data_IF_397776561170
#
_entry.id   IF_397776561170
#
_cell.length_a   1.000
_cell.length_b   1.000
_cell.length_c   1.000
_cell.angle_alpha   90.00
_cell.angle_beta   90.00
_cell.angle_gamma   90.00
#
_symmetry.space_group_name_H-M   'P 1'
#
loop_
_entity.id
_entity.type
_entity.pdbx_description
1 polymer ?
#
# COMPACT_ATOMS: atom_id res chain seq x y z
N UNK A 1 25.58 21.41 -3.60
CA UNK A 1 25.17 20.12 -3.84
C UNK A 1 25.99 18.94 -3.43
N UNK A 2 25.67 18.32 -2.39
CA UNK A 2 26.05 17.00 -2.18
C UNK A 2 25.97 15.56 -2.79
N UNK A 3 27.17 15.51 -3.39
CA UNK A 3 27.40 14.32 -3.99
C UNK A 3 26.83 12.80 -3.50
N UNK A 4 26.09 12.35 -4.13
CA UNK A 4 25.57 10.63 -3.72
C UNK A 4 26.99 9.71 -3.71
N UNK A 5 27.08 9.38 -2.47
CA UNK A 5 27.94 8.66 -1.86
C UNK A 5 27.97 7.00 -2.99
N UNK A 6 28.47 6.58 -3.59
CA UNK A 6 28.76 4.81 -4.50
C UNK A 6 27.82 4.08 -3.58
N UNK A 7 26.67 3.43 -4.07
CA UNK A 7 25.79 2.96 -3.61
C UNK A 7 27.13 1.45 -3.30
N UNK A 8 27.27 0.94 -2.26
CA UNK A 8 27.57 -0.07 -1.31
C UNK A 8 27.19 -1.14 -1.38
N UNK A 9 27.37 -2.46 -2.93
CA UNK A 9 26.65 -3.74 -3.14
C UNK A 9 26.73 -4.05 -2.04
N UNK A 10 25.30 -3.91 -1.28
CA UNK A 10 25.05 -5.08 0.04
C UNK A 10 24.80 -6.55 -0.66
N UNK A 11 25.65 -7.28 -0.82
CA UNK A 11 25.71 -8.61 -1.35
C UNK A 11 24.58 -9.02 0.18
N UNK A 12 23.36 -8.67 -0.02
CA UNK A 12 22.18 -9.83 0.92
C UNK A 12 22.49 -11.29 0.78
N UNK A 13 22.77 -11.84 2.10
CA UNK A 13 22.66 -13.29 1.96
C UNK A 13 21.02 -13.66 2.11
N UNK A 14 20.96 -14.46 0.59
CA UNK A 14 19.59 -14.15 0.17
C UNK A 14 18.94 -16.23 1.01
N UNK A 15 18.51 -16.14 1.84
CA UNK A 15 18.04 -17.48 2.66
C UNK A 15 16.97 -17.91 0.98
N UNK A 16 17.78 -19.44 0.30
CA UNK A 16 16.97 -19.78 -0.66
C UNK A 16 15.86 -20.82 0.00
N UNK A 17 15.56 -20.90 1.19
CA UNK A 17 14.41 -21.52 1.82
C UNK A 17 12.82 -21.36 1.09
N UNK A 18 12.90 -19.94 0.09
CA UNK A 18 11.81 -19.70 -0.61
C UNK A 18 12.06 -18.95 -1.84
N UNK A 19 12.26 -19.88 -3.38
CA UNK A 19 12.21 -18.45 -4.70
C UNK A 19 10.42 -18.36 -5.32
N UNK A 20 10.47 -17.12 -5.80
CA UNK A 20 9.58 -16.87 -6.43
C UNK A 20 9.94 -17.19 -7.86
N UNK A 21 9.04 -17.55 -9.17
CA UNK A 21 9.19 -17.63 -10.28
C UNK A 21 8.27 -16.72 -10.61
N UNK A 22 8.45 -15.86 -12.05
CA UNK A 22 7.28 -15.60 -12.85
C UNK A 22 7.36 -16.25 -14.16
N UNK A 23 6.00 -17.10 -13.73
CA UNK A 23 5.79 -17.40 -15.25
C UNK A 23 4.47 -17.09 -16.08
N UNK A 24 5.01 -16.87 -17.45
CA UNK A 24 4.21 -17.15 -18.46
C UNK A 24 2.79 -18.21 -18.28
N UNK A 25 1.44 -17.79 -17.29
CA UNK A 25 0.34 -18.74 -16.97
C UNK A 25 -0.14 -19.43 -17.97
N UNK A 26 -0.54 -18.80 -19.57
CA UNK A 26 -0.77 -19.18 -20.42
C UNK A 26 -0.13 -20.06 -21.28
N UNK A 27 1.04 -19.92 -21.18
CA UNK A 27 2.67 -20.91 -21.96
C UNK A 27 2.47 -22.25 -21.07
N UNK A 28 2.31 -21.92 -19.67
CA UNK A 28 2.96 -23.50 -19.14
C UNK A 28 1.50 -24.03 -18.84
N UNK A 29 0.63 -23.06 -18.38
CA UNK A 29 -0.81 -24.54 -18.25
C UNK A 29 -1.36 -24.81 -19.21
N UNK A 30 -1.23 -24.10 -20.35
CA UNK A 30 -2.03 -24.57 -21.52
C UNK A 30 -1.03 -25.98 -21.98
N UNK A 31 0.54 -26.35 -22.02
CA UNK A 31 1.12 -27.06 -22.46
C UNK A 31 1.12 -28.44 -21.30
N UNK A 32 1.21 -27.56 -20.16
CA UNK A 32 0.88 -29.07 -19.32
C UNK A 32 -0.20 -29.53 -19.08
N UNK A 33 -1.45 -29.07 -19.85
CA UNK A 33 -2.94 -29.59 -19.66
C UNK A 33 -2.82 -30.51 -21.10
N UNK A 34 -1.90 -30.16 -22.34
CA UNK A 34 -1.37 -31.70 -22.92
C UNK A 34 -1.02 -32.67 -22.78
N UNK A 35 -0.12 -32.13 -21.49
CA UNK A 35 0.20 -33.63 -21.20
C UNK A 35 0.21 -34.18 -19.37
N UNK A 36 -1.21 -33.81 -19.25
CA UNK A 36 -1.80 -34.47 -18.02
C UNK A 36 -3.38 -34.65 -18.32
N UNK A 37 -3.61 -36.14 -17.63
CA UNK A 37 -4.76 -36.56 -17.97
C UNK A 37 -5.38 -37.00 -16.02
N UNK A 38 -6.77 -36.89 -16.42
CA UNK A 38 -7.51 -37.00 -15.35
C UNK A 38 -6.90 -38.93 -14.50
N UNK A 39 -6.54 -38.81 -13.58
CA UNK A 39 -6.68 -40.40 -12.92
C UNK A 39 -7.67 -40.73 -12.94
N UNK A 40 -9.01 -40.24 -12.35
CA UNK A 40 -10.40 -41.26 -12.46
C UNK A 40 -11.09 -41.13 -13.75
N UNK A 41 -11.34 -40.24 -14.35
CA UNK A 41 -12.42 -40.43 -15.96
C UNK A 41 -11.08 -40.54 -16.66
N UNK A 42 -9.74 -40.30 -17.10
CA UNK A 42 -9.02 -40.69 -17.94
C UNK A 42 -9.39 -38.70 -18.94
N UNK A 43 -9.97 -38.31 -18.75
CA UNK A 43 -10.14 -36.82 -19.87
C UNK A 43 -9.97 -35.89 -19.41
N UNK A 44 -9.26 -35.00 -20.49
CA UNK A 44 -8.58 -33.94 -20.36
C UNK A 44 -8.37 -33.20 -19.47
N UNK A 45 -7.97 -32.65 -18.66
CA UNK A 45 -7.84 -31.30 -16.93
C UNK A 45 -7.77 -30.21 -17.90
N UNK A 46 -8.50 -29.31 -17.42
CA UNK A 46 -8.20 -27.75 -17.96
C UNK A 46 -7.65 -26.97 -17.02
N UNK A 47 -6.64 -25.82 -16.85
CA UNK A 47 -6.66 -25.23 -15.73
C UNK A 47 -6.70 -23.47 -16.30
N UNK A 48 -7.50 -22.82 -15.44
CA UNK A 48 -8.15 -21.65 -15.28
C UNK A 48 -7.32 -20.82 -14.18
N UNK A 49 -7.14 -19.69 -14.20
CA UNK A 49 -7.44 -18.80 -13.63
C UNK A 49 -8.10 -18.08 -12.70
N UNK A 50 -8.73 -18.08 -11.46
CA UNK A 50 -9.73 -17.33 -10.79
C UNK A 50 -9.05 -16.66 -9.72
N UNK A 51 -9.92 -15.40 -9.57
CA UNK A 51 -10.04 -14.08 -8.72
C UNK A 51 -8.52 -13.56 -8.45
N UNK A 52 -8.15 -12.61 -9.52
CA UNK A 52 -6.73 -11.62 -9.42
C UNK A 52 -7.24 -10.89 -7.71
N UNK A 53 -6.06 -11.28 -7.08
CA UNK A 53 -5.68 -10.20 -5.81
C UNK A 53 -4.98 -9.83 -5.29
N UNK A 54 -4.66 -8.61 -6.43
CA UNK A 54 -3.18 -8.19 -6.64
C UNK A 54 -2.22 -9.46 -8.22
N UNK A 55 -1.41 -9.54 -7.28
CA UNK A 55 -0.50 -10.61 -7.96
C UNK A 55 -0.51 -12.13 -6.94
N UNK A 56 -1.49 -12.10 -6.33
CA UNK A 56 -2.07 -13.83 -5.65
C UNK A 56 -3.09 -13.79 -6.67
N UNK A 57 -3.22 -15.26 -7.14
CA UNK A 57 -4.39 -15.95 -7.98
C UNK A 57 -4.95 -17.16 -7.82
N UNK A 58 -5.70 -17.86 -8.13
CA UNK A 58 -6.23 -19.16 -7.76
C UNK A 58 -5.83 -19.76 -8.50
N UNK A 59 -5.28 -21.34 -8.88
CA UNK A 59 -5.04 -21.52 -10.14
C UNK A 59 -6.63 -23.41 -9.83
N UNK A 60 -7.64 -22.90 -10.97
CA UNK A 60 -8.82 -23.70 -10.98
C UNK A 60 -8.31 -25.20 -11.71
N UNK A 61 -8.49 -26.13 -11.70
CA UNK A 61 -8.13 -27.13 -12.27
C UNK A 61 -9.09 -27.59 -12.47
N UNK A 62 -10.13 -28.23 -13.81
CA UNK A 62 -11.51 -28.53 -13.96
C UNK A 62 -11.28 -29.51 -14.84
N UNK A 63 -12.07 -30.75 -13.99
CA UNK A 63 -12.31 -31.77 -14.85
C UNK A 63 -13.49 -32.35 -14.39
N UNK A 64 -14.73 -33.11 -15.50
CA UNK A 64 -15.42 -33.83 -15.12
C UNK A 64 -15.68 -34.08 -14.20
N UNK A 65 -14.70 -34.86 -13.46
CA UNK A 65 -14.87 -35.38 -12.21
C UNK A 65 -15.14 -34.54 -10.90
N UNK A 66 -14.43 -33.42 -11.08
CA UNK A 66 -13.85 -32.78 -9.75
C UNK A 66 -13.99 -30.99 -10.23
N UNK A 67 -14.07 -30.14 -9.54
CA UNK A 67 -12.59 -29.17 -9.87
C UNK A 67 -12.13 -28.92 -8.14
N UNK A 68 -10.72 -28.74 -8.59
CA UNK A 68 -9.95 -28.40 -7.44
C UNK A 68 -9.72 -26.73 -7.41
N UNK A 69 -9.19 -25.91 -6.66
CA UNK A 69 -8.35 -25.02 -6.33
C UNK A 69 -7.27 -24.89 -5.84
N UNK A 70 -5.68 -24.43 -6.09
CA UNK A 70 -4.97 -24.24 -5.87
C UNK A 70 -4.38 -22.59 -5.76
N UNK A 71 -3.88 -22.74 -4.58
CA UNK A 71 -3.20 -21.05 -4.33
C UNK A 71 -2.16 -21.18 -4.95
N UNK A 72 -1.74 -19.67 -5.49
CA UNK A 72 -0.91 -19.93 -6.05
C UNK A 72 0.39 -19.09 -5.20
N UNK A 73 0.26 -18.63 -4.04
CA UNK A 73 0.90 -18.23 -2.88
C UNK A 73 0.61 -18.31 -1.77
N UNK A 74 1.24 -18.71 -0.43
CA UNK A 74 0.84 -18.59 0.81
C UNK A 74 -0.57 -18.17 0.79
N UNK A 75 -1.51 -17.97 1.44
CA UNK A 75 -2.77 -16.23 2.20
C UNK A 75 -1.64 -16.36 3.29
N UNK A 76 -1.60 -15.18 3.76
CA UNK A 76 -1.45 -14.57 5.05
C UNK A 76 -2.35 -13.63 5.68
N UNK A 77 -2.83 -13.86 6.69
CA UNK A 77 -4.30 -12.83 6.70
C UNK A 77 -5.89 -12.57 6.13
N UNK A 78 -5.50 -11.90 4.87
CA UNK A 78 -6.34 -11.40 4.06
C UNK A 78 -5.82 -11.11 2.87
N UNK A 79 -4.43 -11.57 2.36
CA UNK A 79 -4.04 -10.97 1.09
C UNK A 79 -2.70 -12.01 0.90
N UNK A 80 -2.71 -12.27 -0.17
CA UNK A 80 -1.34 -13.44 -1.01
C UNK A 80 0.01 -12.87 -0.33
N UNK A 81 0.90 -13.56 0.18
CA UNK A 81 2.36 -12.82 1.11
C UNK A 81 2.63 -12.44 -0.71
N UNK A 82 2.63 -12.59 -1.73
CA UNK A 82 3.46 -12.24 -2.19
C UNK A 82 2.99 -10.51 -3.09
N UNK A 83 1.78 -10.47 -2.56
CA UNK A 83 1.75 -8.93 -2.38
C UNK A 83 1.99 -8.41 -1.45
N UNK A 84 2.69 -8.73 -0.70
CA UNK A 84 3.27 -7.93 0.81
C UNK A 84 4.74 -8.06 0.24
N UNK A 85 5.69 -8.87 -0.30
CA UNK A 85 6.93 -8.98 -0.76
C UNK A 85 7.40 -8.11 -1.58
N UNK A 86 6.48 -8.12 -2.62
CA UNK A 86 6.30 -7.05 -4.13
C UNK A 86 6.30 -5.38 -3.86
N UNK A 87 5.40 -5.22 -2.80
CA UNK A 87 5.45 -3.83 -1.91
C UNK A 87 6.26 -3.38 -1.21
N UNK A 88 6.91 -4.53 -0.36
CA UNK A 88 8.02 -3.82 0.52
C UNK A 88 9.49 -3.69 -0.60
N UNK A 89 9.75 -4.68 -1.69
CA UNK A 89 10.90 -4.34 -2.66
C UNK A 89 10.67 -3.25 -3.32
N UNK A 90 9.25 -2.76 -3.88
CA UNK A 90 8.79 -1.55 -4.72
C UNK A 90 9.18 -0.03 -3.70
N UNK A 91 8.62 -0.18 -2.50
CA UNK A 91 9.03 0.88 -1.53
C UNK A 91 10.89 0.98 -1.07
N UNK A 92 11.94 -0.34 -0.76
CA UNK A 92 12.91 0.49 -0.90
C UNK A 92 13.56 0.63 -2.49
N UNK A 93 13.13 0.23 -3.30
CA UNK A 93 13.38 1.02 -4.51
C UNK A 93 13.12 2.29 -5.08
N UNK A 94 11.96 3.06 -4.35
CA UNK A 94 11.16 4.25 -4.67
C UNK A 94 10.76 4.26 -6.17
N UNK A 95 10.36 3.26 -6.76
CA UNK A 95 9.35 2.74 -7.92
C UNK A 95 8.21 2.73 -7.28
N UNK A 96 7.51 3.13 -7.97
CA UNK A 96 6.12 3.25 -8.02
C UNK A 96 5.71 1.85 -8.88
N UNK A 97 5.15 0.53 -8.07
CA UNK A 97 4.68 -0.54 -8.32
C UNK A 97 3.74 -0.30 -9.55
N UNK A 98 3.03 0.47 -9.65
CA UNK A 98 2.11 0.47 -10.92
C UNK A 98 2.25 0.78 -12.12
N UNK A 99 3.56 1.48 -12.59
CA UNK A 99 4.39 1.85 -13.79
C UNK A 99 5.44 0.53 -14.06
N UNK A 100 5.35 -0.21 -12.91
CA UNK A 100 6.39 -1.55 -13.33
C UNK A 100 5.35 -2.69 -13.52
N UNK A 101 3.87 -2.53 -13.17
CA UNK A 101 3.29 -3.36 -13.19
C UNK A 101 2.52 -3.43 -15.21
N UNK A 102 2.58 -1.68 -15.35
CA UNK A 102 1.90 -1.83 -16.53
C UNK A 102 2.73 -1.97 -17.47
N UNK A 103 4.08 -1.35 -17.62
CA UNK A 103 5.16 -2.13 -18.52
C UNK A 103 5.64 -3.97 -18.37
N UNK A 104 4.88 -4.69 -17.55
CA UNK A 104 4.99 -5.33 -17.43
C UNK A 104 3.49 -6.19 -18.11
N UNK A 105 2.84 -5.49 -18.74
CA UNK A 105 1.62 -5.77 -19.25
C UNK A 105 0.62 -6.58 -18.54
N UNK A 106 0.21 -6.03 -17.07
CA UNK A 106 -0.56 -6.43 -15.94
C UNK A 106 -1.89 -5.29 -15.75
N UNK A 107 -2.69 -6.24 -16.45
CA UNK A 107 -4.29 -5.46 -16.48
C UNK A 107 -4.33 -5.43 -14.77
N UNK A 108 -4.22 -3.70 -14.52
CA UNK A 108 -4.57 -3.30 -13.12
C UNK A 108 -5.80 -3.38 -13.79
N UNK A 109 -7.22 -4.18 -12.82
CA UNK A 109 -8.21 -3.75 -12.88
C UNK A 109 -9.12 -2.34 -12.26
N UNK A 110 -9.88 -1.67 -13.39
CA UNK A 110 -10.46 -0.21 -12.43
C UNK A 110 -10.41 -0.22 -11.14
N UNK A 111 -10.76 -1.59 -10.33
CA UNK A 111 -10.90 -1.78 -8.95
C UNK A 111 -9.76 -1.24 -8.26
N UNK A 112 -8.40 -1.62 -8.76
CA UNK A 112 -7.62 -1.53 -8.13
C UNK A 112 -6.89 0.26 -7.75
N UNK A 113 -7.18 0.98 -8.86
CA UNK A 113 -6.96 2.55 -9.39
C UNK A 113 -8.07 2.96 -8.08
N UNK A 114 -9.18 2.57 -7.91
CA UNK A 114 -10.62 3.18 -7.48
C UNK A 114 -9.84 3.05 -5.35
N UNK A 115 -9.34 1.74 -5.36
CA UNK A 115 -8.94 1.09 -3.84
C UNK A 115 -7.75 2.34 -3.83
N UNK A 116 -6.53 2.05 -4.64
CA UNK A 116 -5.20 3.09 -4.34
C UNK A 116 -6.18 4.53 -4.05
N UNK A 117 -6.46 4.91 -4.88
CA UNK A 117 -7.54 6.25 -4.93
C UNK A 117 -7.79 6.71 -3.25
N UNK A 118 -8.51 5.52 -2.96
CA UNK A 118 -9.94 5.51 -1.82
C UNK A 118 -8.77 5.70 -0.59
N UNK A 119 -7.22 4.48 -0.47
CA UNK A 119 -6.81 4.71 0.66
C UNK A 119 -5.51 6.05 0.02
N UNK A 120 -5.21 6.33 -0.51
CA UNK A 120 -4.63 7.52 -0.57
C UNK A 120 -5.20 9.16 0.18
N UNK A 121 -6.95 8.92 -0.52
CA UNK A 121 -7.43 9.73 -0.14
C UNK A 121 -7.71 10.09 1.77
N UNK A 122 -7.99 8.63 2.01
CA UNK A 122 -8.02 8.39 3.31
C UNK A 122 -6.37 8.29 4.62
N UNK A 123 -5.57 8.51 3.39
CA UNK A 123 -3.56 8.85 3.86
C UNK A 123 -4.07 10.30 4.41
N UNK A 124 -4.56 11.17 3.27
CA UNK A 124 -4.59 12.66 3.13
C UNK A 124 -4.82 13.85 4.29
N UNK A 125 -6.48 12.80 4.44
CA UNK A 125 -7.69 13.01 4.97
C UNK A 125 -6.69 12.78 6.75
N UNK A 126 -6.33 11.94 7.10
CA UNK A 126 -5.57 11.48 8.31
C UNK A 126 -4.71 12.59 8.79
N UNK A 127 -3.74 12.88 7.85
CA UNK A 127 -2.68 13.91 7.60
C UNK A 127 -2.68 14.82 8.20
N UNK A 128 -4.04 15.67 7.77
CA UNK A 128 -4.67 16.74 7.76
C UNK A 128 -5.45 17.07 8.91
N UNK A 129 -6.07 16.11 9.56
CA UNK A 129 -6.81 15.96 10.67
C UNK A 129 -5.55 16.37 11.77
N UNK A 130 -4.45 15.56 11.82
CA UNK A 130 -3.23 16.06 13.08
C UNK A 130 -2.49 17.00 12.58
N UNK A 131 -2.72 17.74 11.42
CA UNK A 131 -2.44 19.19 11.41
C UNK A 131 -3.05 20.35 11.95
N UNK A 132 -4.45 20.26 11.78
CA UNK A 132 -5.34 20.66 12.24
C UNK A 132 -5.55 21.02 13.09
N UNK A 133 -5.65 19.55 14.20
CA UNK A 133 -5.66 19.65 15.68
C UNK A 133 -4.76 20.51 16.41
N UNK A 134 -3.10 20.37 15.52
CA UNK A 134 -2.37 21.20 16.24
C UNK A 134 -1.92 22.77 15.89
N UNK A 135 -2.76 22.71 14.74
CA UNK A 135 -2.79 24.24 14.62
C UNK A 135 -3.84 24.99 14.87
N UNK A 136 -4.84 24.50 15.40
CA UNK A 136 -6.04 25.63 16.20
C UNK A 136 -5.90 25.84 17.57
N UNK A 137 -5.02 24.36 18.25
CA UNK A 137 -4.72 24.26 19.56
C UNK A 137 -3.64 25.60 19.77
N UNK A 138 -2.45 25.38 18.97
CA UNK A 138 -1.69 26.98 19.31
C UNK A 138 -2.70 27.65 18.83
N UNK A 139 -3.12 28.06 17.92
CA UNK A 139 -3.91 29.53 17.45
C UNK A 139 -4.40 29.95 18.94
N UNK A 140 -5.94 29.09 19.91
CA UNK A 140 -6.02 29.26 21.07
C UNK A 140 -5.39 29.42 22.04
N UNK A 141 -3.88 28.93 22.22
CA UNK A 141 -2.93 29.29 23.34
C UNK A 141 -2.65 30.63 23.01
N UNK A 142 -2.03 31.16 21.92
CA UNK A 142 -2.22 32.46 21.64
C UNK A 142 -2.67 33.62 21.68
N UNK A 143 -4.27 33.03 21.50
CA UNK A 143 -5.59 34.32 22.00
C UNK A 143 -5.87 34.68 23.01
N UNK A 144 -5.24 33.18 23.72
CA UNK A 144 -6.06 33.64 25.32
C UNK A 144 -4.52 34.04 25.89
N UNK A 145 -3.23 33.66 25.50
CA UNK A 145 -2.16 35.14 26.25
C UNK A 145 -2.20 36.25 25.89
N UNK A 146 -3.50 36.40 24.09
CA UNK A 146 -3.40 38.24 24.07
C UNK A 146 -4.45 38.00 24.50
N UNK A 147 -5.39 37.76 24.95
CA UNK A 147 -6.64 38.45 26.01
C UNK A 147 -6.12 38.30 27.14
N UNK A 148 -4.78 37.96 27.66
CA UNK A 148 -4.54 38.22 28.75
C UNK A 148 -3.89 39.30 29.32
N UNK A 149 -2.99 39.71 27.84
CA UNK A 149 -1.98 41.06 28.09
C UNK A 149 -3.02 42.46 27.53
N UNK A 150 -4.02 41.94 27.04
CA UNK A 150 -4.92 42.99 27.10
C UNK A 150 -5.90 43.72 28.07
N UNK A 151 -6.07 42.40 28.58
CA UNK A 151 -6.64 42.40 30.28
C UNK A 151 -5.69 43.28 31.46
N UNK A 152 -4.27 42.80 31.40
CA UNK A 152 -3.35 43.39 31.81
C UNK A 152 -3.01 44.97 31.78
N UNK A 153 -2.94 45.18 30.23
CA UNK A 153 -3.01 46.88 29.80
C UNK A 153 -3.55 47.62 30.20
N UNK A 154 -5.15 47.12 30.13
CA UNK A 154 -6.56 47.97 30.32
C UNK A 154 -5.95 48.36 32.09
N UNK A 155 -6.25 47.23 32.70
CA UNK A 155 -5.92 47.52 33.99
C UNK A 155 -4.86 48.03 34.46
N UNK A 156 -3.44 48.63 34.49
CA UNK A 156 -2.56 49.29 34.10
C UNK A 156 -3.27 50.58 33.62
N UNK A 157 -3.33 50.84 32.65
CA UNK A 157 -4.15 51.53 31.98
C UNK A 157 -5.01 52.76 33.07
N UNK A 158 -5.76 51.71 33.33
CA UNK A 158 -6.52 51.87 34.20
C UNK A 158 -5.89 52.58 36.18
N UNK A 159 -5.43 52.28 36.36
CA UNK A 159 -4.73 52.43 37.65
C UNK A 159 -3.80 54.18 37.45
N UNK A 160 -2.97 53.80 35.99
CA UNK A 160 -1.99 55.10 35.91
C UNK A 160 -3.07 56.63 35.75
N UNK A 161 -4.13 55.99 34.90
CA UNK A 161 -4.88 57.41 34.70
C UNK A 161 -5.67 58.14 35.52
N UNK A 162 -5.37 57.81 36.99
CA UNK A 162 -6.60 58.11 37.60
C UNK A 162 -5.20 59.57 38.16
N UNK A 163 -3.83 59.54 37.95
CA UNK A 163 -3.07 60.11 39.15
C UNK A 163 -2.36 61.35 38.22
N UNK A 164 -2.78 61.81 37.49
CA UNK A 164 -2.36 63.56 36.84
C UNK A 164 -3.87 64.35 36.26
N UNK A 165 -4.41 64.77 37.13
CA UNK A 165 -4.80 66.04 37.46
C UNK A 165 -5.40 66.33 38.84
N UNK A 166 -4.72 67.88 39.03
CA UNK A 166 -4.54 68.78 39.89
C UNK A 166 -4.10 68.64 41.65
#
# INVERSE_FOLDING_TARGET
AKKLKTFENTDFSISREFSYCILNFLNVFTTTATLVICKQCKSDIQFNQTSSRGLGFKIRVKCNCNEAFINSSPFINKAFEINRRIVFVFRLLGVSILKVMDEMGLIISRQAEIHAHSRNEARIRRSERSSDFGKHQRAQLRDERAALHDMYEKEEDALYSLGIAD
#
